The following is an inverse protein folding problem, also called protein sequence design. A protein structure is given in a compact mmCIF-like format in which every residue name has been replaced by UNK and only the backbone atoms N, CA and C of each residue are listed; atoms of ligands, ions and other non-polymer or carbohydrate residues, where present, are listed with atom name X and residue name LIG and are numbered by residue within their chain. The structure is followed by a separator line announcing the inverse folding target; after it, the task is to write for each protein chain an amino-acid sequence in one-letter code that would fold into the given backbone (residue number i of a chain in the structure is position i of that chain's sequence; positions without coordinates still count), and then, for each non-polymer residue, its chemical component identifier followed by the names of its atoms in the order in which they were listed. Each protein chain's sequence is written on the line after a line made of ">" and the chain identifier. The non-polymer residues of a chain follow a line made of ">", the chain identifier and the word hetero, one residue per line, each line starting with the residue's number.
data_IF_367966777788
#
_entry.id   IF_367966777788
#
_cell.length_a   1.000
_cell.length_b   1.000
_cell.length_c   1.000
_cell.angle_alpha   90.00
_cell.angle_beta   90.00
_cell.angle_gamma   90.00
#
_symmetry.space_group_name_H-M   'P 1'
#
loop_
_entity.id
_entity.type
_entity.pdbx_description
1 polymer ?
#
# COMPACT_ATOMS: atom_id res chain seq x y z
N UNK A 1 -8.02 -11.55 26.16
CA UNK A 1 -7.71 -11.98 24.86
C UNK A 1 -6.32 -12.08 24.75
N UNK A 2 -5.26 -13.10 24.76
CA UNK A 2 -4.00 -13.55 24.68
C UNK A 2 -2.79 -12.46 24.22
N UNK A 3 -2.44 -11.95 25.18
CA UNK A 3 -1.42 -10.85 24.72
C UNK A 3 -0.62 -11.09 23.56
N UNK A 4 -0.33 -12.17 22.92
CA UNK A 4 0.60 -12.97 21.83
C UNK A 4 -0.37 -12.64 20.99
N UNK A 5 -1.34 -12.32 20.88
CA UNK A 5 -2.09 -12.46 19.56
C UNK A 5 -2.59 -10.87 19.04
N UNK A 6 -2.61 -10.16 19.89
CA UNK A 6 -1.73 -8.82 19.91
C UNK A 6 -0.41 -8.33 18.97
N UNK A 7 0.47 -8.80 20.00
CA UNK A 7 1.91 -8.93 19.49
C UNK A 7 1.79 -9.26 18.17
N UNK A 8 1.07 -10.55 17.71
CA UNK A 8 1.33 -11.33 16.19
C UNK A 8 0.98 -9.81 15.21
N UNK A 9 -0.10 -9.72 15.70
CA UNK A 9 -0.87 -8.51 15.04
C UNK A 9 -0.02 -7.30 14.49
N UNK A 10 0.67 -6.93 15.76
CA UNK A 10 1.24 -5.70 15.59
C UNK A 10 2.90 -5.33 15.34
N UNK A 11 3.03 -6.26 15.74
CA UNK A 11 4.83 -6.77 16.32
C UNK A 11 5.69 -5.50 15.46
N UNK A 12 5.32 -5.56 13.87
CA UNK A 12 5.70 -4.48 12.90
C UNK A 12 5.55 -3.09 13.24
N UNK A 13 4.63 -2.89 13.75
CA UNK A 13 3.90 -1.36 14.26
C UNK A 13 4.64 -1.34 15.48
N UNK A 14 4.76 -1.86 16.91
CA UNK A 14 5.37 -1.57 17.59
C UNK A 14 7.17 -1.11 17.51
N UNK A 15 7.21 -1.42 16.46
CA UNK A 15 8.75 -0.99 16.13
C UNK A 15 9.22 0.29 15.52
N UNK A 16 7.71 0.72 15.14
CA UNK A 16 7.64 2.45 14.46
C UNK A 16 7.79 3.06 15.74
N UNK A 17 8.44 4.33 15.95
CA UNK A 17 8.79 5.05 17.13
C UNK A 17 7.34 6.08 16.94
N UNK A 18 6.81 5.76 17.96
CA UNK A 18 5.86 6.63 19.07
C UNK A 18 4.91 5.37 19.10
N UNK A 19 4.69 4.36 18.33
CA UNK A 19 3.89 3.58 18.40
C UNK A 19 4.18 2.17 19.30
N UNK A 20 3.48 2.27 20.49
CA UNK A 20 3.59 1.60 21.51
C UNK A 20 2.17 0.59 21.76
N UNK A 21 2.09 -0.49 22.88
CA UNK A 21 1.45 -1.02 23.05
C UNK A 21 -0.10 -0.52 23.99
N UNK A 22 0.41 0.20 24.64
CA UNK A 22 -0.64 1.13 25.44
C UNK A 22 -1.12 2.16 24.51
N UNK A 23 -0.56 2.92 23.54
CA UNK A 23 -1.38 3.44 22.31
C UNK A 23 -2.25 2.83 21.35
N UNK A 24 -1.65 1.98 21.12
CA UNK A 24 -2.53 0.62 20.18
C UNK A 24 -3.98 0.13 21.38
N UNK A 25 -3.73 -0.38 22.44
CA UNK A 25 -5.09 -0.65 23.60
C UNK A 25 -5.83 1.13 23.37
N UNK A 26 -5.69 1.88 23.99
CA UNK A 26 -6.26 3.26 23.90
C UNK A 26 -6.99 2.87 22.29
N UNK A 27 -6.22 3.43 21.18
CA UNK A 27 -7.06 3.18 20.10
C UNK A 27 -8.01 2.28 19.57
N UNK A 28 -8.32 1.14 19.69
CA UNK A 28 -8.97 0.25 19.69
C UNK A 28 -10.09 0.47 20.11
N UNK A 29 -10.14 1.13 21.69
CA UNK A 29 -11.40 1.84 22.36
C UNK A 29 -12.08 2.67 21.64
N UNK A 30 -11.91 3.22 20.69
CA UNK A 30 -12.29 4.52 19.99
C UNK A 30 -13.29 4.22 18.80
N UNK A 31 -13.98 4.94 18.41
CA UNK A 31 -15.54 4.47 17.57
C UNK A 31 -15.39 5.10 16.35
N UNK A 32 -15.69 4.79 15.69
CA UNK A 32 -15.53 5.78 13.87
C UNK A 32 -17.53 5.43 13.78
N UNK A 33 -18.14 6.66 13.72
CA UNK A 33 -19.38 6.50 13.60
C UNK A 33 -20.12 6.51 12.20
N UNK A 34 -21.05 6.07 11.32
CA UNK A 34 -21.05 5.60 10.17
C UNK A 34 -20.57 6.32 9.01
N UNK A 35 -19.95 5.42 8.33
CA UNK A 35 -19.60 6.29 6.91
C UNK A 35 -20.54 6.51 5.76
N UNK A 36 -20.84 7.28 5.67
CA UNK A 36 -22.08 7.68 4.09
C UNK A 36 -21.24 7.33 3.05
N UNK A 37 -20.01 8.16 2.37
CA UNK A 37 -19.57 8.23 1.49
C UNK A 37 -18.49 6.94 1.20
N UNK A 38 -18.31 6.51 0.27
CA UNK A 38 -17.14 5.50 -0.78
C UNK A 38 -15.74 5.93 -0.01
N UNK A 39 -15.30 7.53 0.07
CA UNK A 39 -14.03 7.56 0.43
C UNK A 39 -14.00 7.31 2.30
N UNK A 40 -14.83 7.92 2.78
CA UNK A 40 -15.15 7.74 4.19
C UNK A 40 -15.47 6.33 4.77
N UNK A 41 -15.72 5.34 3.98
CA UNK A 41 -15.76 3.57 3.86
C UNK A 41 -14.60 3.43 3.63
N UNK A 42 -13.80 3.41 2.60
CA UNK A 42 -12.59 3.74 2.67
C UNK A 42 -11.33 4.31 3.65
N UNK A 43 -11.52 4.96 3.86
CA UNK A 43 -10.51 5.49 5.38
C UNK A 43 -10.60 5.01 6.66
N UNK A 44 -12.14 4.40 6.95
CA UNK A 44 -12.83 3.34 8.14
C UNK A 44 -11.99 2.36 8.06
N UNK A 45 -12.01 1.86 6.49
CA UNK A 45 -11.66 0.40 6.34
C UNK A 45 -9.91 0.70 6.59
N UNK A 46 -9.57 1.07 6.26
CA UNK A 46 -7.81 1.57 6.58
C UNK A 46 -7.67 1.48 7.56
N UNK A 47 -7.99 2.36 8.48
CA UNK A 47 -7.74 2.33 9.78
C UNK A 47 -8.05 1.42 10.96
N UNK A 48 -9.29 0.53 10.32
CA UNK A 48 -9.50 -0.91 10.37
C UNK A 48 -8.63 -1.65 10.45
N UNK A 49 -7.82 -1.75 9.29
CA UNK A 49 -6.48 -2.76 8.86
C UNK A 49 -5.82 -2.49 9.51
N UNK A 50 -5.23 -1.36 9.84
CA UNK A 50 -4.09 -0.91 10.62
C UNK A 50 -4.38 -1.49 11.95
N UNK A 51 -5.62 -1.65 12.32
CA UNK A 51 -5.45 -2.05 13.73
C UNK A 51 -6.14 -1.29 14.72
N UNK A 52 -6.75 0.04 14.28
CA UNK A 52 -6.74 1.23 14.86
C UNK A 52 -8.08 1.47 15.81
N UNK A 53 -9.45 0.50 15.48
CA UNK A 53 -10.42 1.10 15.81
C UNK A 53 -11.33 -0.22 16.18
N UNK A 54 -12.41 0.40 16.99
CA UNK A 54 -13.58 -0.50 17.23
C UNK A 54 -14.74 -0.50 16.34
N UNK A 55 -15.76 -1.12 15.67
CA UNK A 55 -17.07 -0.91 15.24
C UNK A 55 -18.60 0.24 16.11
N UNK A 56 -18.74 0.71 15.58
CA UNK A 56 -20.41 1.43 16.17
C UNK A 56 -21.58 0.45 16.23
N UNK A 57 -22.37 0.58 16.88
CA UNK A 57 -23.14 0.13 17.10
C UNK A 57 -24.40 0.17 15.88
N UNK A 58 -24.11 1.20 14.80
CA UNK A 58 -24.75 2.11 14.22
C UNK A 58 -24.39 1.19 12.34
N UNK A 59 -23.72 0.40 12.47
CA UNK A 59 -22.95 -0.42 11.36
C UNK A 59 -23.87 -1.50 11.06
N UNK A 60 -24.30 -2.08 9.82
CA UNK A 60 -24.99 -2.88 9.77
C UNK A 60 -24.29 -4.12 10.13
N UNK A 61 -25.23 -5.10 10.67
CA UNK A 61 -24.38 -6.61 10.98
C UNK A 61 -23.83 -7.60 9.93
N UNK A 62 -23.72 -7.11 8.74
CA UNK A 62 -23.20 -7.71 7.41
C UNK A 62 -22.07 -7.09 7.36
N UNK A 63 -21.72 -5.90 7.27
CA UNK A 63 -20.98 -5.02 7.42
C UNK A 63 -20.02 -5.36 8.76
N UNK A 64 -20.03 -5.54 10.03
CA UNK A 64 -19.81 -5.83 10.69
C UNK A 64 -19.42 -7.12 11.43
N UNK A 65 -20.15 -8.33 10.16
CA UNK A 65 -19.30 -9.61 10.05
C UNK A 65 -18.14 -9.57 8.97
N UNK A 66 -17.66 -9.18 8.35
CA UNK A 66 -16.91 -8.78 7.51
C UNK A 66 -15.57 -8.20 7.80
N UNK A 67 -16.04 -6.99 9.42
CA UNK A 67 -15.33 -6.21 10.01
C UNK A 67 -14.27 -6.82 11.33
N UNK A 68 -15.39 -7.44 12.27
CA UNK A 68 -14.92 -8.29 13.06
C UNK A 68 -14.51 -9.77 12.81
N UNK A 69 -14.73 -10.37 11.86
CA UNK A 69 -13.93 -11.34 11.47
C UNK A 69 -12.42 -11.49 10.94
N UNK A 70 -11.70 -10.11 10.79
CA UNK A 70 -10.74 -9.77 10.67
C UNK A 70 -10.05 -9.52 11.90
N UNK A 71 -10.75 -9.01 13.01
CA UNK A 71 -9.76 -8.50 13.85
C UNK A 71 -10.37 -9.03 15.04
N UNK A 72 -10.15 -10.30 16.12
CA UNK A 72 -11.06 -9.97 17.44
C UNK A 72 -11.05 -9.11 18.83
N UNK A 73 -10.51 -8.42 18.44
CA UNK A 73 -9.92 -7.18 19.32
C UNK A 73 -11.07 -6.09 19.33
N UNK A 74 -12.13 -6.27 18.29
CA UNK A 74 -13.02 -4.73 17.75
C UNK A 74 -14.39 -4.90 19.26
N UNK A 75 -14.33 -4.48 19.72
CA UNK A 75 -15.63 -4.53 20.45
C UNK A 75 -16.46 -3.42 19.95
N UNK A 76 -17.81 -3.49 20.19
CA UNK A 76 -18.60 -2.45 19.62
C UNK A 76 -18.70 -1.43 21.31
N UNK A 77 -18.57 -0.04 21.26
CA UNK A 77 -18.43 0.92 22.10
C UNK A 77 -19.50 1.97 21.90
N UNK A 78 -20.26 2.80 23.03
CA UNK A 78 -21.20 3.97 22.94
C UNK A 78 -20.47 5.18 22.55
N UNK A 79 -19.50 4.84 22.69
CA UNK A 79 -18.63 6.51 23.56
C UNK A 79 -17.06 7.29 22.71
N UNK A 80 -17.36 6.71 21.93
CA UNK A 80 -16.62 7.90 20.42
C UNK A 80 -17.21 7.42 19.36
N UNK A 81 -17.21 9.37 18.78
CA UNK A 81 -17.88 9.36 17.53
C UNK A 81 -17.08 10.11 16.37
N UNK A 82 -16.84 9.64 15.25
CA UNK A 82 -16.02 10.39 14.46
C UNK A 82 -17.18 10.87 13.50
N UNK A 83 -17.57 12.07 13.51
CA UNK A 83 -18.85 12.60 13.14
C UNK A 83 -18.27 13.21 11.97
N UNK A 84 -19.22 12.66 10.79
CA UNK A 84 -19.06 13.13 9.50
C UNK A 84 -20.44 13.92 9.27
N UNK A 85 -19.97 15.51 9.78
CA UNK A 85 -20.65 16.67 9.91
C UNK A 85 -21.13 17.35 8.46
N UNK A 86 -20.53 17.27 7.69
CA UNK A 86 -21.16 17.04 6.11
C UNK A 86 -20.39 16.99 4.95
N UNK A 87 -20.55 17.29 3.76
CA UNK A 87 -19.46 16.49 3.18
C UNK A 87 -18.18 17.25 2.92
N UNK A 88 -17.69 17.82 3.29
CA UNK A 88 -16.57 18.53 3.51
C UNK A 88 -15.79 18.70 4.99
N UNK A 89 -16.75 18.42 5.83
CA UNK A 89 -15.62 18.30 6.96
C UNK A 89 -16.64 17.43 8.11
N UNK A 90 -15.13 16.14 8.89
CA UNK A 90 -14.95 15.89 9.35
C UNK A 90 -14.67 15.77 11.07
N UNK A 91 -15.23 15.30 11.63
CA UNK A 91 -14.56 15.55 13.04
C UNK A 91 -14.92 14.41 13.73
N UNK A 92 -13.54 14.49 15.09
CA UNK A 92 -13.01 13.21 15.95
C UNK A 92 -13.50 13.60 17.68
N UNK A 93 -14.80 13.31 18.26
CA UNK A 93 -14.96 14.06 19.58
C UNK A 93 -13.95 12.78 20.37
N UNK A 94 -13.57 13.29 21.38
CA UNK A 94 -12.79 12.44 22.63
C UNK A 94 -14.10 12.87 23.95
N UNK A 95 -14.67 11.78 24.87
CA UNK A 95 -14.93 11.89 25.78
C UNK A 95 -15.07 12.80 26.11
N UNK A 96 -16.17 13.43 27.08
CA UNK A 96 -16.37 14.72 27.88
C UNK A 96 -15.72 16.10 28.10
N UNK A 97 -14.55 16.29 27.58
CA UNK A 97 -13.73 16.63 27.39
C UNK A 97 -13.85 17.25 26.29
N UNK A 98 -13.40 18.83 26.10
CA UNK A 98 -13.71 19.27 24.74
C UNK A 98 -12.74 19.63 24.27
N UNK A 99 -11.80 18.48 24.12
CA UNK A 99 -11.03 18.05 22.82
C UNK A 99 -11.71 17.55 21.54
N UNK A 100 -11.68 18.34 20.74
CA UNK A 100 -12.26 17.71 19.95
C UNK A 100 -11.13 18.03 18.77
N UNK A 101 -10.90 17.19 17.19
CA UNK A 101 -10.04 16.71 16.37
C UNK A 101 -10.98 17.16 15.20
N UNK A 102 -11.03 18.38 14.77
CA UNK A 102 -11.62 18.27 13.23
C UNK A 102 -10.91 18.22 11.84
N UNK A 103 -11.29 17.01 11.67
CA UNK A 103 -10.35 16.91 9.94
C UNK A 103 -11.31 17.03 8.99
N UNK A 104 -11.37 18.67 8.60
CA UNK A 104 -11.62 19.03 7.15
C UNK A 104 -11.65 17.83 5.85
N UNK A 105 -12.47 17.74 5.30
CA UNK A 105 -12.50 16.33 4.36
C UNK A 105 -13.33 16.27 2.86
N UNK A 106 -12.66 16.81 1.62
CA UNK A 106 -13.87 17.09 0.52
C UNK A 106 -14.77 16.15 0.26
N UNK A 107 -16.00 16.28 -0.77
CA UNK A 107 -16.56 15.44 -0.81
C UNK A 107 -16.41 14.58 -1.95
N UNK A 108 -15.31 14.72 -2.55
CA UNK A 108 -14.94 13.53 -3.56
C UNK A 108 -13.46 13.71 -3.16
N UNK A 109 -12.81 12.49 -2.52
CA UNK A 109 -11.38 12.34 -1.84
C UNK A 109 -10.95 11.19 -3.01
N UNK A 110 -9.64 11.36 -3.75
CA UNK A 110 -9.15 10.10 -4.51
C UNK A 110 -8.58 9.47 -3.16
N UNK A 111 -8.44 7.87 -3.80
CA UNK A 111 -7.97 6.52 -2.90
C UNK A 111 -6.56 6.99 -2.69
N UNK A 112 -6.02 7.86 -2.95
CA UNK A 112 -4.99 8.56 -2.37
C UNK A 112 -4.96 9.44 -1.13
N UNK A 113 -5.35 10.55 -1.49
CA UNK A 113 -6.20 11.71 -0.19
C UNK A 113 -6.61 10.49 0.92
N UNK A 114 -7.33 9.35 0.45
CA UNK A 114 -8.30 8.41 2.04
C UNK A 114 -7.44 8.10 2.68
N UNK A 115 -5.87 7.92 1.75
CA UNK A 115 -5.13 6.82 3.14
C UNK A 115 -3.99 8.06 3.76
N UNK A 116 -3.95 9.52 3.34
CA UNK A 116 -3.59 10.06 3.58
C UNK A 116 -4.49 10.87 4.77
N UNK A 117 -5.79 10.99 4.60
CA UNK A 117 -6.59 11.48 5.58
C UNK A 117 -6.58 10.22 6.79
N UNK A 118 -6.63 8.95 6.49
CA UNK A 118 -6.87 7.88 7.65
C UNK A 118 -4.85 8.34 8.40
N UNK A 119 -4.14 9.00 7.67
CA UNK A 119 -2.88 9.19 8.14
C UNK A 119 -3.07 10.26 9.37
N UNK A 120 -3.48 11.13 8.91
CA UNK A 120 -4.33 12.30 9.41
C UNK A 120 -4.70 12.08 10.96
N UNK A 121 -5.52 11.77 10.65
CA UNK A 121 -6.18 10.61 11.93
C UNK A 121 -5.65 10.30 12.63
N UNK A 122 -4.89 9.31 12.43
CA UNK A 122 -3.82 8.36 13.00
C UNK A 122 -2.51 9.40 14.12
N UNK A 123 -2.21 10.40 13.57
CA UNK A 123 -1.35 11.53 13.71
C UNK A 123 -1.48 12.24 14.95
N UNK A 124 -3.44 12.93 14.58
CA UNK A 124 -3.82 13.79 16.01
C UNK A 124 -4.31 12.48 16.91
N UNK A 125 -4.48 11.29 16.94
CA UNK A 125 -4.36 10.45 17.86
C UNK A 125 -2.90 9.88 18.68
N UNK A 126 -1.95 10.11 17.84
CA UNK A 126 -0.47 10.11 18.60
C UNK A 126 -0.46 11.70 19.48
N UNK A 127 -0.16 12.44 19.00
CA UNK A 127 -0.08 13.61 19.08
C UNK A 127 -1.00 14.39 20.15
N UNK A 128 -2.18 14.19 20.69
CA UNK A 128 -3.08 14.39 21.23
C UNK A 128 -3.99 15.66 21.39
N UNK A 129 -3.49 16.21 19.86
CA UNK A 129 -3.88 17.53 19.40
C UNK A 129 -4.70 17.35 18.16
N UNK A 130 -5.91 18.51 18.11
CA UNK A 130 -6.77 19.04 17.84
C UNK A 130 -5.89 19.64 16.28
N UNK A 131 -5.80 18.24 15.23
CA UNK A 131 -5.51 18.65 14.17
C UNK A 131 -6.21 19.41 12.83
N UNK A 132 -6.09 20.66 12.71
CA UNK A 132 -6.89 21.05 11.42
C UNK A 132 -6.60 20.74 10.36
N UNK A 133 -7.08 20.05 9.54
CA UNK A 133 -6.42 19.69 8.25
C UNK A 133 -6.64 20.54 6.93
N UNK A 134 -6.08 21.55 6.29
CA UNK A 134 -6.46 22.09 5.35
C UNK A 134 -5.97 20.91 4.07
N UNK A 135 -7.39 20.92 2.69
CA UNK A 135 -7.24 20.33 1.48
C UNK A 135 -6.08 19.80 0.83
N UNK A 136 -5.15 21.39 1.02
CA UNK A 136 -4.03 21.71 -0.30
C UNK A 136 -2.99 20.91 -0.08
N UNK A 137 -3.02 20.02 1.00
CA UNK A 137 -1.75 18.95 1.23
C UNK A 137 -2.05 17.74 0.93
N UNK A 138 -3.24 17.30 -0.42
CA UNK A 138 -3.40 16.18 -0.79
C UNK A 138 -3.45 16.73 -2.17
N UNK A 139 -2.79 15.66 -2.75
CA UNK A 139 -2.21 16.27 -4.15
C UNK A 139 -3.11 15.07 -4.73
N UNK A 140 -3.78 16.34 -5.86
CA UNK A 140 -5.06 15.81 -6.66
C UNK A 140 -4.08 14.59 -8.08
N UNK A 141 -4.55 13.17 -7.30
CA UNK A 141 -3.84 12.37 -8.33
C UNK A 141 -4.85 12.03 -9.14
N UNK A 142 -5.35 11.94 -10.44
CA UNK A 142 -6.20 12.31 -11.41
C UNK A 142 -7.12 10.18 -11.17
N UNK A 143 -8.00 10.07 -12.10
CA UNK A 143 -8.18 8.61 -12.44
C UNK A 143 -7.73 8.17 -13.84
N UNK A 144 -7.33 7.09 -13.98
CA UNK A 144 -6.54 6.43 -15.46
C UNK A 144 -7.40 5.23 -15.29
N UNK A 145 -7.99 5.23 -16.48
CA UNK A 145 -8.00 3.24 -17.08
C UNK A 145 -7.32 2.91 -17.35
N UNK A 146 -7.17 1.47 -17.21
CA UNK A 146 -6.35 0.82 -18.22
C UNK A 146 -6.90 0.30 -19.05
N UNK A 147 -5.79 0.17 -20.15
CA UNK A 147 -6.23 -0.31 -21.72
C UNK A 147 -6.45 -2.02 -21.48
N UNK A 148 -7.51 -2.31 -22.01
CA UNK A 148 -7.72 -3.59 -21.80
C UNK A 148 -6.59 -4.79 -22.23
N UNK A 149 -6.11 -4.59 -23.51
CA UNK A 149 -4.77 -5.00 -24.07
C UNK A 149 -3.61 -5.65 -22.88
N UNK A 150 -3.76 -4.96 -21.98
CA UNK A 150 -2.21 -4.31 -21.28
C UNK A 150 -2.33 -5.69 -20.09
N UNK A 151 -0.96 -6.49 -19.85
CA UNK A 151 -1.01 -7.37 -19.24
C UNK A 151 -0.09 -6.62 -18.08
N UNK A 152 0.10 -6.92 -16.54
CA UNK A 152 0.57 -6.23 -15.38
C UNK A 152 0.96 -7.59 -14.72
N UNK A 153 2.69 -7.83 -14.55
CA UNK A 153 3.36 -8.83 -13.47
C UNK A 153 3.74 -8.12 -12.29
N UNK A 154 3.04 -8.48 -11.23
CA UNK A 154 3.11 -7.81 -9.72
C UNK A 154 4.11 -9.12 -9.04
N UNK A 155 5.31 -8.81 -8.33
CA UNK A 155 6.13 -9.50 -7.86
C UNK A 155 5.91 -9.25 -6.27
N UNK A 156 5.71 -9.73 -5.32
CA UNK A 156 5.52 -9.68 -4.33
C UNK A 156 3.07 -9.11 -4.12
N UNK A 157 2.68 -10.12 -3.00
CA UNK A 157 1.77 -9.73 -3.06
C UNK A 157 1.03 -9.39 -1.54
N UNK A 158 2.42 -9.11 -0.86
CA UNK A 158 2.58 -8.29 0.30
C UNK A 158 1.81 -7.08 0.88
N UNK A 159 2.15 -5.95 1.60
CA UNK A 159 1.34 -4.83 1.82
C UNK A 159 1.39 -4.18 0.69
N UNK A 160 2.50 -3.66 -0.19
CA UNK A 160 2.59 -3.08 -1.32
C UNK A 160 1.93 -3.52 -2.23
N UNK A 161 2.03 -4.91 -2.58
CA UNK A 161 1.20 -5.63 -3.41
C UNK A 161 -0.10 -5.71 -3.46
N UNK A 162 -0.41 -5.76 -2.22
CA UNK A 162 -2.20 -6.09 -2.13
C UNK A 162 -2.68 -4.97 -2.38
N UNK A 163 -2.41 -3.54 -2.40
CA UNK A 163 -2.65 -1.92 -3.00
C UNK A 163 -2.99 -2.07 -4.38
N UNK A 164 -1.70 -2.39 -4.73
CA UNK A 164 -1.24 -2.37 -6.24
C UNK A 164 -2.56 -3.47 -7.27
N UNK A 165 -2.67 -4.73 -6.65
CA UNK A 165 -3.84 -5.81 -7.62
C UNK A 165 -4.97 -4.76 -7.14
N UNK A 166 -5.06 -4.34 -6.14
CA UNK A 166 -6.83 -3.75 -5.92
C UNK A 166 -7.17 -3.01 -6.49
N UNK A 167 -6.03 -2.01 -6.95
CA UNK A 167 -6.47 -0.71 -7.71
C UNK A 167 -6.42 -1.02 -9.44
N UNK A 168 -5.24 -1.57 -9.51
CA UNK A 168 -5.49 -1.99 -11.08
C UNK A 168 -6.59 -3.05 -11.77
N UNK A 169 -6.69 -3.90 -10.94
CA UNK A 169 -8.21 -4.52 -11.06
C UNK A 169 -9.33 -3.44 -10.92
N UNK A 170 -9.68 -2.79 -10.20
CA UNK A 170 -10.80 -1.71 -10.28
C UNK A 170 -10.64 -0.74 -11.04
N UNK A 171 -9.26 -0.41 -11.87
CA UNK A 171 -9.02 0.56 -13.13
C UNK A 171 -9.49 -0.09 -14.35
N UNK A 172 -9.62 -1.28 -14.29
CA UNK A 172 -10.00 -2.20 -15.35
C UNK A 172 -8.67 -3.09 -16.22
N UNK A 173 -7.71 -3.34 -15.18
CA UNK A 173 -6.90 -4.32 -15.75
C UNK A 173 -7.33 -5.29 -16.08
N UNK A 174 -7.55 -6.57 -17.33
CA UNK A 174 -8.00 -7.51 -17.60
C UNK A 174 -6.87 -8.51 -17.64
N UNK A 175 -5.63 -8.61 -17.73
CA UNK A 175 -4.66 -9.17 -17.18
C UNK A 175 -3.50 -9.34 -16.45
N UNK A 176 -3.82 -10.10 -15.32
CA UNK A 176 -2.52 -9.95 -14.19
C UNK A 176 -1.51 -11.42 -13.97
N UNK A 177 -0.62 -10.95 -14.07
CA UNK A 177 0.48 -11.98 -13.58
C UNK A 177 0.61 -11.86 -11.61
N UNK A 178 0.75 -12.73 -10.93
CA UNK A 178 1.08 -12.63 -9.52
C UNK A 178 2.54 -13.53 -9.13
N UNK A 179 3.14 -13.00 -8.35
CA UNK A 179 4.17 -14.19 -8.40
C UNK A 179 4.80 -13.81 -7.24
N UNK A 180 4.50 -14.95 -5.71
CA UNK A 180 4.92 -14.54 -4.47
C UNK A 180 4.87 -16.00 -3.97
N UNK A 181 5.89 -16.66 -3.04
CA UNK A 181 6.17 -17.33 -2.56
C UNK A 181 5.51 -17.98 -1.18
N UNK A 182 5.13 -16.79 -0.26
CA UNK A 182 4.97 -16.85 0.90
C UNK A 182 3.20 -17.38 1.09
N UNK A 183 2.58 -17.64 2.35
CA UNK A 183 1.73 -18.31 2.64
C UNK A 183 1.09 -17.15 3.87
N UNK A 184 -0.66 -16.70 3.19
CA UNK A 184 -0.71 -16.00 5.02
C UNK A 184 -0.82 -16.52 5.93
N UNK A 185 -0.80 -15.08 6.70
CA UNK A 185 -0.27 -15.55 8.12
C UNK A 185 -0.87 -14.27 8.99
N UNK A 186 -1.14 -14.65 9.69
CA UNK A 186 -2.07 -13.84 10.62
C UNK A 186 -1.35 -11.90 11.14
N UNK A 187 0.35 -12.11 10.73
CA UNK A 187 0.91 -11.13 11.70
C UNK A 187 0.86 -10.08 9.81
N UNK A 188 0.09 -10.58 9.08
CA UNK A 188 -0.03 -9.59 7.52
C UNK A 188 -1.27 -9.11 7.58
N UNK A 189 -2.35 -9.69 7.45
CA UNK A 189 -3.65 -9.15 8.14
C UNK A 189 -3.70 -7.56 8.24
N UNK A 190 -2.80 -7.23 9.42
CA UNK A 190 -3.00 -6.16 9.43
C UNK A 190 -2.91 -5.02 8.10
N UNK A 191 -1.93 -5.29 6.93
CA UNK A 191 -2.06 -5.01 6.05
C UNK A 191 -1.98 -4.84 4.60
N UNK A 192 -2.11 -6.23 4.71
CA UNK A 192 -2.41 -6.94 3.39
C UNK A 192 -4.41 -7.09 3.08
N UNK A 193 -4.28 -6.10 2.29
CA UNK A 193 -5.76 -5.99 1.94
C UNK A 193 -6.53 -7.32 1.12
N UNK A 194 -5.66 -7.89 0.73
CA UNK A 194 -6.60 -9.11 -0.37
C UNK A 194 -6.48 -10.14 0.83
N UNK A 195 -6.40 -10.52 1.75
CA UNK A 195 -6.31 -11.41 2.64
C UNK A 195 -7.72 -11.52 3.88
N UNK A 196 -7.80 -12.58 4.29
CA UNK A 196 -8.83 -13.00 5.48
C UNK A 196 -7.91 -14.25 6.62
N UNK A 197 -9.12 -14.21 7.90
CA UNK A 197 -8.37 -14.56 8.68
C UNK A 197 -8.21 -16.18 8.02
N UNK A 198 -9.80 -16.42 7.20
CA UNK A 198 -10.35 -18.16 6.46
C UNK A 198 -8.82 -17.95 5.96
N UNK A 199 -8.23 -17.13 5.19
CA UNK A 199 -7.04 -17.32 4.42
C UNK A 199 -5.75 -18.10 5.04
N UNK A 200 -5.91 -17.57 6.48
CA UNK A 200 -4.14 -18.10 6.84
C UNK A 200 -4.23 -19.56 6.86
N UNK A 201 -2.68 -19.88 6.28
CA UNK A 201 -2.12 -21.19 6.16
C UNK A 201 -2.40 -21.57 4.34
N UNK A 202 -2.70 -20.25 3.74
CA UNK A 202 -3.00 -21.04 2.26
C UNK A 202 -1.98 -20.21 1.60
N UNK A 203 -1.31 -20.79 0.39
CA UNK A 203 -0.29 -19.95 -0.08
C UNK A 203 -1.07 -18.30 -0.97
N UNK A 204 -0.66 -17.41 -0.93
CA UNK A 204 -1.08 -16.07 -0.99
C UNK A 204 -1.41 -15.69 -2.61
N UNK A 205 -0.50 -16.22 -3.60
CA UNK A 205 -1.02 -16.36 -4.78
C UNK A 205 -2.75 -17.33 -5.17
N UNK A 206 -2.63 -18.56 -4.22
CA UNK A 206 -4.07 -19.40 -4.59
C UNK A 206 -5.19 -18.82 -4.36
N UNK A 207 -5.23 -18.01 -2.88
CA UNK A 207 -5.72 -17.40 -2.51
C UNK A 207 -6.58 -16.28 -3.02
N UNK A 208 -5.58 -15.48 -4.04
CA UNK A 208 -6.18 -14.32 -4.96
C UNK A 208 -6.52 -14.76 -6.26
N UNK A 209 -5.90 -15.85 -6.70
CA UNK A 209 -6.69 -16.73 -8.30
C UNK A 209 -8.33 -16.87 -7.79
N UNK A 210 -8.20 -17.51 -6.91
CA UNK A 210 -9.90 -18.39 -6.48
C UNK A 210 -10.74 -16.95 -6.34
N UNK A 211 -10.17 -15.98 -5.59
CA UNK A 211 -10.70 -14.79 -5.22
C UNK A 211 -11.39 -14.03 -6.34
N UNK A 212 -9.81 -14.05 -7.30
CA UNK A 212 -10.63 -13.11 -8.41
C UNK A 212 -11.13 -13.68 -9.39
N UNK A 213 -10.76 -14.85 -9.78
CA UNK A 213 -11.42 -15.75 -10.68
C UNK A 213 -13.61 -15.40 -10.39
N UNK A 214 -13.38 -15.64 -8.61
CA UNK A 214 -14.82 -15.40 -8.39
C UNK A 214 -15.76 -14.39 -8.61
N UNK A 215 -15.08 -13.24 -8.43
CA UNK A 215 -15.70 -12.18 -8.44
C UNK A 215 -15.49 -11.53 -9.88
N UNK A 216 -14.30 -11.49 -10.40
CA UNK A 216 -13.68 -10.73 -11.79
C UNK A 216 -13.92 -11.77 -12.91
N UNK A 217 -15.01 -12.48 -13.32
CA UNK A 217 -14.94 -13.28 -14.54
C UNK A 217 -14.49 -13.13 -15.84
N UNK A 218 -14.17 -11.61 -16.09
CA UNK A 218 -13.64 -10.73 -17.45
C UNK A 218 -12.08 -10.92 -16.89
N UNK A 219 -11.67 -11.00 -15.91
CA UNK A 219 -9.81 -10.65 -15.63
C UNK A 219 -8.91 -12.11 -15.87
N UNK A 220 -8.42 -12.35 -16.11
CA UNK A 220 -7.35 -13.31 -16.65
C UNK A 220 -5.93 -13.23 -15.72
N UNK A 221 -6.33 -14.32 -14.18
CA UNK A 221 -5.15 -14.29 -13.66
C UNK A 221 -4.11 -15.17 -13.69
N UNK A 222 -3.08 -15.34 -13.66
CA UNK A 222 -1.94 -16.03 -13.27
C UNK A 222 -1.27 -16.20 -11.90
N UNK A 223 -1.18 -16.78 -11.10
CA UNK A 223 -0.35 -16.84 -9.92
C UNK A 223 0.66 -17.87 -10.04
N UNK A 224 1.95 -17.20 -9.70
CA UNK A 224 3.43 -18.18 -9.62
C UNK A 224 3.59 -18.60 -8.05
N UNK A 225 3.49 -19.63 -7.33
CA UNK A 225 4.05 -19.57 -5.87
C UNK A 225 5.21 -20.34 -6.06
N UNK A 226 6.13 -19.25 -6.13
CA UNK A 226 7.48 -19.17 -6.60
C UNK A 226 8.56 -17.62 -6.26
N UNK A 227 9.68 -17.71 -6.16
CA UNK A 227 10.38 -16.70 -6.43
C UNK A 227 10.42 -15.80 -8.01
N UNK A 228 10.23 -14.81 -7.96
CA UNK A 228 10.65 -14.16 -8.95
C UNK A 228 12.00 -14.59 -10.12
N UNK A 229 11.95 -14.99 -11.36
CA UNK A 229 13.09 -15.02 -12.35
C UNK A 229 13.14 -14.83 -13.66
N UNK A 230 13.93 -14.15 -14.47
CA UNK A 230 13.89 -14.05 -15.55
C UNK A 230 13.01 -14.16 -16.82
N UNK A 231 12.92 -15.94 -16.53
CA UNK A 231 12.02 -16.66 -17.69
C UNK A 231 10.85 -16.11 -17.92
N UNK A 232 10.45 -15.81 -16.36
CA UNK A 232 8.93 -15.56 -16.31
C UNK A 232 8.59 -14.40 -17.74
N UNK A 233 9.69 -13.14 -17.78
CA UNK A 233 8.97 -12.18 -18.17
C UNK A 233 9.15 -12.97 -19.85
N UNK A 234 9.83 -13.55 -20.40
CA UNK A 234 9.75 -14.03 -21.52
C UNK A 234 8.40 -14.68 -22.19
N UNK A 235 8.03 -15.71 -21.02
CA UNK A 235 6.55 -16.19 -21.23
C UNK A 235 5.46 -15.86 -20.90
N UNK A 236 5.73 -14.72 -19.98
CA UNK A 236 4.26 -14.16 -19.95
C UNK A 236 4.11 -12.84 -20.80
N UNK A 237 5.48 -12.12 -21.20
CA UNK A 237 5.51 -10.77 -21.49
C UNK A 237 4.51 -9.49 -21.27
N UNK A 238 4.43 -9.18 -20.12
CA UNK A 238 4.53 -7.99 -19.61
C UNK A 238 4.41 -7.03 -20.25
N UNK A 239 3.56 -6.03 -19.67
CA UNK A 239 3.84 -4.53 -20.43
C UNK A 239 4.90 -3.97 -19.48
N UNK A 240 4.32 -4.04 -18.10
CA UNK A 240 5.18 -3.42 -16.99
C UNK A 240 5.06 -4.64 -15.82
N UNK A 241 6.33 -4.93 -15.04
CA UNK A 241 6.66 -5.24 -13.83
C UNK A 241 6.38 -4.44 -12.79
N UNK A 242 5.81 -4.70 -11.42
CA UNK A 242 5.70 -4.31 -10.56
C UNK A 242 6.15 -5.14 -9.30
N UNK A 243 7.46 -3.85 -9.07
CA UNK A 243 8.38 -4.75 -7.66
C UNK A 243 7.67 -4.32 -6.33
N UNK A 244 6.69 -5.45 -5.58
CA UNK A 244 6.50 -5.33 -4.14
C UNK A 244 6.96 -6.31 -3.37
N UNK A 245 8.40 -5.86 -3.59
CA UNK A 245 8.95 -7.20 -2.40
C UNK A 245 9.56 -6.56 -1.42
N UNK A 246 10.11 -6.99 -0.49
CA UNK A 246 10.74 -6.29 0.89
C UNK A 246 12.26 -7.16 0.75
N UNK A 247 12.28 -7.42 -0.37
CA UNK A 247 14.65 -8.12 -0.67
C UNK A 247 15.19 -7.24 -1.26
N UNK A 248 16.26 -6.60 -1.44
CA UNK A 248 16.93 -6.44 -2.24
C UNK A 248 17.61 -7.63 -3.67
N UNK A 249 17.58 -8.61 -2.60
CA UNK A 249 18.00 -9.50 -3.76
C UNK A 249 16.69 -10.12 -5.11
N UNK A 250 15.46 -9.70 -4.69
CA UNK A 250 15.02 -9.99 -5.78
C UNK A 250 14.49 -8.42 -6.44
N UNK A 251 14.90 -7.15 -5.74
CA UNK A 251 14.86 -5.91 -6.62
C UNK A 251 15.93 -6.18 -7.84
N UNK A 252 17.19 -6.49 -7.16
CA UNK A 252 18.44 -6.58 -8.34
C UNK A 252 18.22 -7.23 -9.55
N UNK A 253 17.12 -8.69 -9.05
CA UNK A 253 17.38 -9.19 -10.24
C UNK A 253 15.80 -8.72 -11.07
N UNK A 254 14.83 -8.39 -10.56
CA UNK A 254 14.08 -7.72 -11.83
C UNK A 254 14.68 -6.85 -12.10
N UNK A 255 15.35 -5.63 -11.41
CA UNK A 255 15.89 -4.85 -12.22
C UNK A 255 17.19 -5.22 -13.15
N UNK A 256 17.70 -5.92 -12.86
CA UNK A 256 18.90 -6.73 -14.32
C UNK A 256 18.17 -7.15 -15.05
N UNK A 257 16.89 -8.36 -15.04
CA UNK A 257 15.87 -9.16 -15.85
C UNK A 257 15.60 -7.88 -17.00
N UNK A 258 14.62 -7.22 -16.25
CA UNK A 258 13.41 -6.14 -16.72
C UNK A 258 14.26 -4.73 -17.82
N UNK A 259 15.53 -4.48 -17.17
CA UNK A 259 16.54 -3.90 -18.01
C UNK A 259 17.29 -4.36 -19.17
N UNK A 260 17.14 -5.74 -19.33
CA UNK A 260 18.20 -6.69 -20.41
C UNK A 260 16.74 -6.69 -21.34
N UNK A 261 15.96 -7.17 -21.05
CA UNK A 261 14.26 -7.01 -21.46
C UNK A 261 13.54 -5.98 -22.43
N UNK A 262 14.02 -4.70 -22.18
CA UNK A 262 13.46 -3.90 -21.71
C UNK A 262 11.79 -3.46 -21.52
N UNK A 263 11.83 -4.22 -20.64
CA UNK A 263 10.54 -4.19 -20.05
C UNK A 263 10.48 -2.90 -18.97
N UNK A 264 9.77 -2.25 -18.85
CA UNK A 264 9.83 -1.12 -17.83
C UNK A 264 9.07 -2.05 -16.39
N UNK A 265 9.53 -1.44 -15.49
CA UNK A 265 9.35 -1.75 -14.09
C UNK A 265 8.97 -0.30 -12.77
N UNK A 266 7.95 -0.65 -12.09
CA UNK A 266 7.62 0.29 -10.49
C UNK A 266 7.99 -0.44 -9.61
N UNK A 267 8.98 0.23 -9.16
CA UNK A 267 9.61 0.18 -7.44
C UNK A 267 8.89 1.00 -6.61
N UNK A 268 8.87 0.42 -5.40
CA UNK A 268 8.64 1.54 -4.28
C UNK A 268 9.19 0.50 -2.83
N UNK A 269 9.53 1.40 -2.00
CA UNK A 269 9.92 1.27 -0.83
C UNK A 269 9.36 2.16 0.42
N UNK A 270 8.68 0.98 1.22
CA UNK A 270 8.10 1.80 3.11
C UNK A 270 9.28 1.49 4.06
N UNK A 271 9.30 2.64 4.73
CA UNK A 271 9.90 2.07 6.37
C UNK A 271 9.35 3.25 7.50
N UNK A 272 8.46 2.82 8.24
CA UNK A 272 7.97 3.54 9.42
C UNK A 272 6.89 4.68 8.33
N UNK A 273 7.11 5.92 8.51
CA UNK A 273 6.25 6.90 8.06
C UNK A 273 6.62 6.98 6.72
N UNK A 274 8.06 6.72 5.91
CA UNK A 274 8.18 6.98 5.00
C UNK A 274 7.98 6.12 3.83
N UNK A 275 7.87 6.70 2.40
CA UNK A 275 8.34 5.74 1.64
C UNK A 275 8.33 6.45 -0.06
N UNK A 276 8.63 5.66 -0.88
CA UNK A 276 8.93 6.51 -2.20
C UNK A 276 8.13 5.32 -3.25
N UNK A 277 8.08 5.66 -4.64
CA UNK A 277 7.39 5.25 -5.94
C UNK A 277 8.60 6.01 -6.47
N UNK A 278 9.28 5.05 -7.74
CA UNK A 278 9.73 4.76 -8.70
C UNK A 278 10.05 4.25 -10.06
N UNK A 279 9.66 5.02 -11.07
CA UNK A 279 10.29 4.09 -12.55
C UNK A 279 11.10 3.69 -12.79
N UNK A 280 11.37 2.71 -13.58
CA UNK A 280 12.13 2.34 -14.23
C UNK A 280 12.30 2.29 -16.00
N UNK A 281 12.34 2.98 -16.73
CA UNK A 281 12.69 2.40 -18.02
C UNK A 281 14.01 2.39 -18.35
N UNK A 282 13.77 1.75 -19.94
CA UNK A 282 15.36 1.81 -20.79
C UNK A 282 16.15 3.00 -20.63
N UNK A 283 15.44 3.89 -20.83
CA UNK A 283 16.08 5.57 -21.20
C UNK A 283 16.41 6.23 -19.97
N UNK A 284 15.93 5.61 -18.42
CA UNK A 284 16.28 6.35 -17.12
C UNK A 284 17.07 5.82 -16.29
N UNK A 285 17.17 6.28 -15.52
CA UNK A 285 18.11 5.24 -14.19
C UNK A 285 17.44 3.78 -13.56
N UNK A 286 18.36 3.01 -13.37
CA UNK A 286 17.80 1.77 -13.52
C UNK A 286 17.84 1.67 -11.35
N UNK A 287 17.18 0.83 -11.23
CA UNK A 287 17.45 0.62 -9.51
C UNK A 287 18.94 0.79 -8.77
N UNK A 288 19.67 0.21 -9.85
CA UNK A 288 21.02 0.04 -8.95
C UNK A 288 22.20 1.59 -9.16
N UNK A 289 21.22 2.69 -10.01
CA UNK A 289 21.93 3.80 -9.83
C UNK A 289 21.12 4.58 -8.52
N UNK A 290 19.56 4.14 -7.91
CA UNK A 290 19.14 5.09 -6.74
C UNK A 290 19.81 4.07 -5.40
N UNK A 291 19.58 2.96 -5.52
CA UNK A 291 19.93 2.91 -4.05
C UNK A 291 21.35 2.37 -3.79
N UNK A 292 22.36 1.97 -5.06
CA UNK A 292 23.76 1.38 -5.10
C UNK A 292 24.07 0.24 -5.82
N UNK A 293 25.62 -0.64 -5.51
CA UNK A 293 25.90 -2.33 -5.53
C UNK A 293 25.77 -2.96 -4.04
N UNK A 294 25.83 -2.23 -2.95
CA UNK A 294 26.30 -3.09 -2.12
C UNK A 294 25.29 -3.22 -1.13
N UNK A 295 24.00 -2.74 -1.29
CA UNK A 295 22.68 -2.77 0.02
C UNK A 295 22.66 -4.46 0.13
N UNK A 296 22.93 -5.22 1.25
CA UNK A 296 22.65 -6.43 1.26
C UNK A 296 21.01 -6.97 2.60
N UNK A 297 20.42 -7.33 2.75
CA UNK A 297 19.10 -7.51 3.11
C UNK A 297 19.92 -7.96 4.83
N UNK A 298 19.08 -6.88 5.08
CA UNK A 298 19.40 -7.26 6.77
C UNK A 298 18.47 -8.52 7.46
N UNK A 299 19.15 -9.01 8.30
CA UNK A 299 17.60 -9.56 8.90
C UNK A 299 17.41 -8.97 10.18
N UNK A 300 16.18 -9.11 10.49
CA UNK A 300 15.33 -8.04 11.51
C UNK A 300 13.98 -8.01 10.72
N UNK A 301 13.22 -7.95 11.78
CA UNK A 301 11.58 -7.12 11.34
C UNK A 301 12.15 -5.63 11.17
N UNK A 302 11.36 -4.95 9.89
CA UNK A 302 11.45 -3.98 9.81
C UNK A 302 10.12 -3.16 10.02
N UNK A 303 10.04 -1.63 10.48
CA UNK A 303 9.05 -1.31 11.31
C UNK A 303 8.27 -1.21 9.82
N UNK A 304 6.70 -1.38 10.16
CA UNK A 304 5.89 -0.91 8.61
C UNK A 304 4.43 -0.41 9.38
N UNK A 305 4.00 0.81 8.59
CA UNK A 305 2.84 0.89 9.05
C UNK A 305 2.37 0.25 7.73
N UNK A 306 0.49 0.40 7.96
CA UNK A 306 -0.21 -0.19 7.38
C UNK A 306 -0.84 1.11 6.17
N UNK A 307 -0.53 2.14 6.89
CA UNK A 307 -0.68 3.48 6.00
C UNK A 307 0.15 3.47 4.90
N UNK A 308 1.37 3.15 5.35
CA UNK A 308 2.71 3.73 4.51
C UNK A 308 2.94 2.94 3.43
N UNK A 309 2.58 1.32 4.08
CA UNK A 309 2.50 0.73 3.11
C UNK A 309 0.83 0.57 1.63
N UNK A 310 0.34 0.91 2.39
CA UNK A 310 -1.08 0.75 1.60
C UNK A 310 -0.81 2.26 0.40
N UNK A 311 -0.43 3.77 1.00
CA UNK A 311 -0.15 4.59 0.23
C UNK A 311 0.85 4.05 -0.97
N UNK A 312 2.22 3.26 -0.27
CA UNK A 312 3.48 3.39 -1.36
C UNK A 312 2.58 2.25 -2.56
N UNK A 313 1.75 1.33 -2.35
CA UNK A 313 1.34 0.41 -3.39
C UNK A 313 -0.02 1.32 -4.15
N UNK A 314 -1.14 2.05 -3.77
CA UNK A 314 -1.47 3.66 -4.54
C UNK A 314 -0.58 3.83 -5.24
N UNK A 315 0.57 4.49 -5.23
CA UNK A 315 1.11 5.27 -5.71
C UNK A 315 1.79 4.58 -6.94
N UNK A 316 1.95 3.06 -6.54
CA UNK A 316 2.29 2.15 -7.48
C UNK A 316 1.67 1.98 -8.58
N UNK A 317 0.57 1.51 -8.06
CA UNK A 317 -0.81 1.53 -8.99
C UNK A 317 -0.99 2.68 -9.98
N UNK A 318 -0.94 3.71 -9.48
CA UNK A 318 -1.17 5.39 -10.36
C UNK A 318 0.20 5.13 -11.28
N UNK A 319 1.42 5.05 -11.07
CA UNK A 319 2.64 5.34 -11.65
C UNK A 319 2.35 4.11 -12.81
N UNK A 320 1.89 2.89 -12.44
CA UNK A 320 1.85 1.98 -13.34
C UNK A 320 0.70 2.28 -14.63
N UNK A 321 -0.40 2.81 -13.87
CA UNK A 321 -1.17 3.01 -14.58
C UNK A 321 -1.24 4.59 -15.82
N UNK A 322 -0.74 5.14 -15.32
CA UNK A 322 0.12 6.54 -15.90
C UNK A 322 1.03 5.93 -17.33
N UNK A 323 2.24 5.07 -16.50
CA UNK A 323 2.80 4.36 -17.86
C UNK A 323 2.09 3.56 -18.85
N UNK A 324 1.36 3.47 -18.41
CA UNK A 324 0.60 1.89 -19.38
C UNK A 324 -0.64 3.14 -20.63
N UNK A 325 -0.56 4.26 -19.74
CA UNK A 325 -1.47 5.37 -20.68
C UNK A 325 -0.56 6.25 -21.27
N UNK A 326 0.68 6.19 -21.26
CA UNK A 326 2.09 7.00 -22.00
C UNK A 326 1.82 8.56 -21.48
N UNK A 327 1.08 8.37 -20.20
CA UNK A 327 1.14 9.74 -18.93
C UNK A 327 2.49 10.29 -18.56
N UNK A 328 3.31 11.10 -18.65
CA UNK A 328 4.18 11.68 -17.62
C UNK A 328 4.06 11.91 -16.74
N UNK A 329 4.97 11.51 -15.69
CA UNK A 329 5.11 11.86 -14.52
C UNK A 329 6.34 11.74 -14.13
N UNK A 330 6.82 12.41 -12.80
CA UNK A 330 8.17 12.10 -12.69
C UNK A 330 8.73 10.95 -11.84
N UNK A 331 9.66 10.86 -12.71
CA UNK A 331 10.35 9.43 -12.35
C UNK A 331 10.07 8.62 -10.82
N UNK A 332 10.62 9.96 -9.94
CA UNK A 332 10.64 9.41 -8.63
C UNK A 332 9.31 10.02 -7.78
N UNK A 333 8.99 9.71 -6.57
CA UNK A 333 8.02 10.37 -5.30
C UNK A 333 8.09 9.72 -4.34
N UNK A 334 8.99 11.14 -3.34
CA UNK A 334 8.95 10.35 -2.13
C UNK A 334 7.80 10.92 -1.34
N UNK A 335 7.59 10.64 0.18
CA UNK A 335 6.53 10.80 0.95
C UNK A 335 7.16 10.69 2.28
N UNK A 336 6.38 11.51 3.50
CA UNK A 336 6.97 11.26 4.86
C UNK A 336 4.77 11.70 5.65
N UNK A 337 4.67 10.84 6.16
CA UNK A 337 3.22 10.99 6.32
C UNK A 337 3.60 11.23 8.09
N UNK A 338 4.26 11.35 8.87
CA UNK A 338 4.93 11.83 10.09
C UNK A 338 4.09 13.45 10.04
N UNK A 339 5.49 13.76 9.25
CA UNK A 339 5.54 15.63 8.72
C UNK A 339 4.49 15.61 7.46
N UNK A 340 3.71 15.07 7.05
CA UNK A 340 2.98 15.01 5.74
C UNK A 340 3.90 16.12 4.59
N UNK A 341 4.66 15.66 4.08
CA UNK A 341 5.52 16.00 3.31
C UNK A 341 6.06 15.25 1.78
N UNK A 342 5.58 15.59 0.62
CA UNK A 342 5.45 14.70 -0.26
C UNK A 342 6.22 15.88 -1.55
N UNK A 343 7.20 15.01 -2.02
CA UNK A 343 8.13 15.76 -3.02
C UNK A 343 8.64 14.48 -4.18
N UNK A 344 7.95 14.93 -5.65
CA UNK A 344 9.39 15.13 -6.57
C UNK A 344 10.23 14.65 -6.63
N UNK A 345 11.25 13.62 -6.90
CA UNK A 345 12.73 13.63 -7.56
C UNK A 345 13.02 12.95 -8.76
N UNK A 346 14.30 13.17 -9.47
CA UNK A 346 14.33 12.82 -10.60
C UNK A 346 15.92 11.89 -10.33
N UNK A 347 16.63 10.79 -10.48
CA UNK A 347 17.63 10.18 -9.92
C UNK A 347 18.29 10.06 -11.60
N UNK A 348 20.06 10.28 -11.13
CA UNK A 348 20.37 10.57 -12.32
C UNK A 348 21.07 9.11 -12.89
N UNK A 349 21.11 8.91 -14.23
CA UNK A 349 22.30 7.63 -14.51
C UNK A 349 23.61 7.88 -14.44
N UNK A 350 23.80 6.89 -13.93
CA UNK A 350 25.15 6.64 -13.78
C UNK A 350 26.38 5.74 -14.28
N UNK A 351 27.00 6.31 -14.99
CA UNK A 351 27.60 6.17 -16.31
C UNK A 351 28.61 4.63 -15.96
N UNK A 352 28.75 4.36 -14.69
CA UNK A 352 29.27 3.59 -13.92
C UNK A 352 28.84 2.28 -13.70
N UNK A 353 27.23 2.66 -13.89
CA UNK A 353 26.43 1.60 -13.43
C UNK A 353 26.54 0.14 -13.93
N UNK A 354 27.01 -0.82 -13.38
CA UNK A 354 26.95 -2.15 -13.92
C UNK A 354 25.88 -2.82 -14.23
N UNK A 355 24.62 -1.83 -14.08
CA UNK A 355 23.66 -2.49 -15.13
C UNK A 355 23.70 -1.32 -16.23
N UNK A 356 22.57 -0.39 -15.84
CA UNK A 356 22.66 0.59 -17.29
C UNK A 356 23.34 1.61 -17.05
N UNK A 357 25.22 0.85 -17.53
CA UNK A 357 25.74 2.19 -17.76
C UNK A 357 26.26 1.51 -19.15
N UNK A 358 27.50 2.60 -19.35
CA UNK A 358 27.57 2.54 -21.06
C UNK A 358 29.15 2.31 -20.57
N UNK A 359 29.57 0.97 -21.82
CA UNK A 359 31.20 1.57 -21.98
C UNK A 359 32.09 2.45 -22.50
N UNK A 360 33.72 2.36 -22.71
CA UNK A 360 33.59 3.49 -23.37
C UNK A 360 33.71 4.02 -24.56
N UNK A 361 32.86 2.93 -25.18
CA UNK A 361 32.70 2.77 -27.02
C UNK A 361 31.38 2.71 -27.07
N UNK A 362 30.26 3.92 -26.02
CA UNK A 362 28.92 3.76 -26.18
C UNK A 362 28.01 2.34 -25.99
N UNK A 363 28.46 0.97 -25.91
CA UNK A 363 27.73 -0.23 -26.27
C UNK A 363 27.44 -0.24 -24.51
N UNK A 364 26.90 -1.17 -24.34
CA UNK A 364 25.97 -2.17 -23.25
C UNK A 364 26.84 -2.55 -22.63
N UNK A 365 27.12 -2.98 -21.38
CA UNK A 365 28.07 -3.78 -20.52
C UNK A 365 27.53 -5.24 -20.31
N UNK A 366 27.06 -5.82 -21.31
CA UNK A 366 26.76 -7.02 -21.61
C UNK A 366 26.10 -6.83 -23.21
#
# INVERSE_FOLDING_TARGET
>A
MDDTVILTLYERQILVEGIDIEFQQRLTEQVLGVPRIPAERLIVRLLFRSGLLGVSQDYSWDEMKVLSGINSYIFPSSETTVIFENSSEMSVEYDNTNDRVTVKSPANISDIAAVILASKVFMAFLKKEGTKLSPDIIPDFGRFSIPENKKVMVVGAGGLGSPVIEYLLRWGLKKLVVVDNDWVNVSNLHRQTLYFYEDIGKPKVKVLEKRISRFMQDVEIIGYETTFCGEMLSKEKPDVVVSAVDNFRTRYEINYECYRRYVPFIDAGVSGYEGYVMRHTPEESCYRCFVGDDKKDKEGKKPILPFTSYLGGLLQAYWVSALLNNKKLPQAYWFDLKNMIFSSFEVPKKETCPVCGRNSRGRRLW
#
